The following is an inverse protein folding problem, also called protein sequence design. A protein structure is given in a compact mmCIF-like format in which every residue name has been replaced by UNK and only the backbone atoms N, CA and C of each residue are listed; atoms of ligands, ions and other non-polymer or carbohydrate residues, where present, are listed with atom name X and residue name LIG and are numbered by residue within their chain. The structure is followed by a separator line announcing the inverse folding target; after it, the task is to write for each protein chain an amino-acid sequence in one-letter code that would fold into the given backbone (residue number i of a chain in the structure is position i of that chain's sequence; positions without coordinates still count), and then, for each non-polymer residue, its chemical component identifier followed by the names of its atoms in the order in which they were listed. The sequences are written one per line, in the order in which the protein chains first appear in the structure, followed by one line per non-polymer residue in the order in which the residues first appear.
data_IF_541842466542
#
_entry.id   IF_541842466542
#
_cell.length_a   1.000
_cell.length_b   1.000
_cell.length_c   1.000
_cell.angle_alpha   90.00
_cell.angle_beta   90.00
_cell.angle_gamma   90.00
#
_symmetry.space_group_name_H-M   'P 1'
#
loop_
_entity.id
_entity.type
_entity.pdbx_description
1 polymer ?
#
# COMPACT_ATOMS: atom_id res chain seq x y z
N UNK A 1 9.86 -12.01 -16.45
CA UNK A 1 8.53 -10.77 -16.26
C UNK A 1 9.20 -10.00 -17.62
N UNK A 2 7.77 -9.13 -18.07
CA UNK A 2 7.37 -8.38 -19.15
C UNK A 2 7.73 -6.85 -18.92
N UNK A 3 8.02 -5.81 -20.02
CA UNK A 3 7.65 -4.83 -19.60
C UNK A 3 6.14 -4.05 -19.93
N UNK A 4 6.16 -3.09 -19.56
CA UNK A 4 6.91 -1.66 -19.10
C UNK A 4 7.46 -2.51 -16.99
N UNK A 5 8.48 -2.11 -16.98
CA UNK A 5 8.72 -2.50 -15.05
C UNK A 5 8.49 -1.28 -14.65
N UNK A 6 8.47 -1.51 -13.25
CA UNK A 6 8.76 -0.55 -12.06
C UNK A 6 10.58 -0.59 -11.63
N UNK A 7 11.25 0.27 -11.22
CA UNK A 7 12.49 0.08 -10.43
C UNK A 7 12.36 1.07 -8.72
N UNK A 8 12.18 0.42 -7.58
CA UNK A 8 12.24 1.42 -6.54
C UNK A 8 13.52 1.05 -5.61
N UNK A 9 13.74 2.24 -5.08
CA UNK A 9 14.96 2.27 -4.29
C UNK A 9 14.59 1.62 -2.66
N UNK A 10 15.33 1.25 -1.97
CA UNK A 10 15.05 0.46 -0.70
C UNK A 10 16.41 0.85 -0.06
N UNK A 11 15.99 0.66 1.14
CA UNK A 11 16.81 1.10 2.56
C UNK A 11 16.14 1.78 3.30
N UNK A 12 17.13 1.31 4.89
CA UNK A 12 16.29 1.63 5.77
C UNK A 12 15.77 2.95 5.99
N UNK A 13 16.27 4.13 5.56
CA UNK A 13 16.20 5.57 5.71
C UNK A 13 15.19 6.37 4.07
N UNK A 14 15.19 5.47 3.26
CA UNK A 14 13.90 5.39 2.51
C UNK A 14 12.45 4.67 2.63
N UNK A 15 11.62 5.58 3.27
CA UNK A 15 10.34 5.40 3.53
C UNK A 15 9.09 6.08 2.55
N UNK A 16 9.74 7.32 2.51
CA UNK A 16 8.69 8.21 0.98
C UNK A 16 9.45 8.27 0.10
N UNK A 17 9.15 6.91 -0.37
CA UNK A 17 10.11 7.11 -2.10
C UNK A 17 10.28 7.72 -2.79
N UNK A 18 8.72 8.21 -3.49
CA UNK A 18 8.49 9.23 -4.37
C UNK A 18 9.00 10.33 -4.34
N UNK A 19 8.98 11.13 -2.82
CA UNK A 19 9.31 12.15 -2.80
C UNK A 19 11.11 12.66 -2.72
N UNK A 20 11.65 11.27 -2.51
CA UNK A 20 12.80 11.37 -2.89
C UNK A 20 13.27 11.26 -4.12
N UNK A 21 12.39 10.74 -5.19
CA UNK A 21 12.15 10.61 -6.52
C UNK A 21 13.26 9.52 -7.21
N UNK A 22 12.90 8.18 -5.64
CA UNK A 22 13.53 7.17 -5.59
C UNK A 22 12.38 5.89 -6.17
N UNK A 23 11.67 6.08 -6.81
CA UNK A 23 11.34 5.47 -7.82
C UNK A 23 11.10 5.46 -9.40
N UNK A 24 11.42 4.40 -10.45
CA UNK A 24 11.47 4.96 -11.77
C UNK A 24 10.31 4.15 -12.53
N UNK A 25 9.47 4.76 -12.45
CA UNK A 25 7.97 4.41 -13.46
C UNK A 25 8.11 3.89 -15.11
N UNK A 26 7.76 3.16 -15.20
CA UNK A 26 7.08 3.14 -17.20
C UNK A 26 8.62 2.70 -17.96
N UNK A 27 9.36 2.22 -17.01
CA UNK A 27 10.45 1.26 -18.19
C UNK A 27 10.70 0.34 -19.05
N UNK A 28 10.76 0.34 -20.20
CA UNK A 28 9.58 -0.16 -21.62
C UNK A 28 11.04 -1.06 -22.11
N UNK A 29 12.34 -1.22 -21.77
CA UNK A 29 13.71 -1.55 -21.88
C UNK A 29 15.26 -1.86 -21.22
N UNK A 30 15.50 -2.76 -21.50
CA UNK A 30 16.97 -2.69 -20.52
C UNK A 30 17.84 -2.08 -20.51
N UNK A 31 18.21 -0.87 -21.53
CA UNK A 31 18.82 0.42 -21.07
C UNK A 31 18.62 1.13 -20.25
N UNK A 32 17.17 1.94 -20.40
CA UNK A 32 16.28 2.16 -19.35
C UNK A 32 16.31 1.80 -18.62
N UNK A 33 16.26 0.76 -17.66
CA UNK A 33 16.57 0.36 -16.60
C UNK A 33 17.65 0.23 -15.78
N UNK A 34 18.67 -0.36 -16.41
CA UNK A 34 20.07 -0.24 -16.23
C UNK A 34 20.56 1.69 -16.20
N UNK A 35 19.81 2.18 -16.93
CA UNK A 35 20.31 3.99 -16.29
C UNK A 35 19.61 4.50 -14.85
N UNK A 36 18.72 3.64 -15.33
CA UNK A 36 17.86 4.17 -13.29
C UNK A 36 17.57 3.68 -12.47
N UNK A 37 18.82 2.09 -12.44
CA UNK A 37 19.48 1.56 -11.93
C UNK A 37 20.26 2.49 -11.06
N UNK A 38 21.17 2.76 -11.62
CA UNK A 38 22.46 3.62 -11.89
C UNK A 38 22.03 4.83 -10.61
N UNK A 39 21.29 5.65 -11.10
CA UNK A 39 20.66 6.82 -10.83
C UNK A 39 20.08 6.33 -9.41
N UNK A 40 19.22 5.41 -8.91
CA UNK A 40 18.83 4.81 -8.20
C UNK A 40 19.37 4.37 -6.72
N UNK A 41 20.56 4.16 -6.90
CA UNK A 41 21.71 3.41 -6.64
C UNK A 41 22.44 4.50 -6.02
N UNK A 42 22.90 5.86 -6.50
CA UNK A 42 23.25 6.49 -5.63
C UNK A 42 22.52 7.63 -4.97
N UNK A 43 21.48 7.52 -4.65
CA UNK A 43 20.50 7.82 -3.93
C UNK A 43 21.49 7.81 -2.24
N UNK A 44 21.96 8.48 -1.53
CA UNK A 44 22.15 8.40 -0.13
C UNK A 44 21.44 7.26 0.90
N UNK A 45 21.79 6.53 1.48
CA UNK A 45 20.80 5.35 2.27
C UNK A 45 20.30 4.35 1.30
N UNK A 46 20.42 4.37 -0.35
CA UNK A 46 19.85 2.90 -1.07
C UNK A 46 20.76 1.63 -1.01
N UNK A 47 20.40 0.60 -0.13
CA UNK A 47 20.43 -0.64 -0.03
C UNK A 47 20.56 -1.58 -1.07
N UNK A 48 19.91 -1.31 -1.93
CA UNK A 48 19.15 -1.58 -3.33
C UNK A 48 17.99 -1.40 -3.95
N UNK A 49 17.54 -2.29 -5.41
CA UNK A 49 16.72 -1.94 -5.98
C UNK A 49 15.59 -3.29 -5.90
N UNK A 50 14.41 -2.44 -5.85
CA UNK A 50 13.17 -3.71 -6.24
C UNK A 50 12.49 -3.71 -7.70
N UNK A 51 12.72 -4.88 -8.31
CA UNK A 51 12.44 -4.55 -9.72
C UNK A 51 10.63 -5.31 -9.82
N UNK A 52 10.12 -4.40 -10.23
CA UNK A 52 8.47 -4.90 -10.03
C UNK A 52 7.84 -4.90 -11.50
N UNK A 53 6.60 -5.49 -11.57
CA UNK A 53 5.63 -5.46 -12.92
C UNK A 53 4.91 -3.56 -12.75
N UNK A 54 5.16 -3.30 -14.00
CA UNK A 54 4.36 -1.96 -13.87
C UNK A 54 2.91 -2.04 -13.55
N UNK A 55 1.62 -2.35 -12.66
CA UNK A 55 0.54 -2.71 -12.34
C UNK A 55 -0.32 -1.32 -13.04
N UNK A 56 -1.09 -1.42 -13.98
CA UNK A 56 -1.59 -0.64 -14.30
C UNK A 56 -3.26 -0.17 -13.48
N UNK A 57 -3.78 0.72 -13.85
CA UNK A 57 -5.12 1.05 -13.04
C UNK A 57 -5.13 2.57 -12.46
N UNK A 58 -6.11 3.50 -12.70
CA UNK A 58 -6.37 4.86 -12.74
C UNK A 58 -6.88 5.06 -11.06
N UNK A 59 -7.25 4.07 -10.64
CA UNK A 59 -7.89 4.36 -9.17
C UNK A 59 -6.91 3.48 -7.90
N UNK A 60 -6.68 4.21 -7.07
CA UNK A 60 -5.73 3.97 -5.97
C UNK A 60 -6.77 3.97 -4.89
N UNK A 61 -6.54 3.19 -4.03
CA UNK A 61 -7.02 2.98 -2.88
C UNK A 61 -5.55 3.26 -1.58
N UNK A 62 -6.05 2.90 -0.49
CA UNK A 62 -5.13 3.09 0.47
C UNK A 62 -5.41 1.89 1.92
N UNK A 63 -4.80 1.14 2.48
CA UNK A 63 -5.02 0.58 3.58
C UNK A 63 -3.83 -0.05 4.52
N UNK A 64 -4.04 -0.37 5.69
CA UNK A 64 -3.18 -0.30 6.79
C UNK A 64 -3.77 -0.64 7.97
N UNK A 65 -2.45 -0.90 8.64
CA UNK A 65 -2.87 -1.14 10.27
C UNK A 65 -2.07 -0.15 11.05
N UNK A 66 -2.80 0.54 11.90
CA UNK A 66 -2.33 1.48 12.81
C UNK A 66 -2.29 0.61 14.86
N UNK A 67 -1.68 1.37 15.69
CA UNK A 67 -2.10 0.43 16.65
C UNK A 67 -2.45 1.51 18.03
N UNK A 68 -3.66 1.41 17.77
CA UNK A 68 -4.21 2.58 18.81
C UNK A 68 -3.88 2.50 19.87
N UNK A 69 -3.86 3.28 21.14
CA UNK A 69 -2.89 2.88 22.46
C UNK A 69 -4.59 2.41 23.30
N UNK A 70 -5.98 3.07 22.95
CA UNK A 70 -7.09 2.39 23.79
C UNK A 70 -7.39 1.04 22.91
N UNK A 71 -7.69 1.20 21.62
CA UNK A 71 -8.19 -0.13 21.15
C UNK A 71 -7.57 -1.10 20.49
N UNK A 72 -5.82 -1.07 20.55
CA UNK A 72 -5.12 -1.42 19.85
C UNK A 72 -4.92 -1.61 18.19
N UNK A 73 -4.94 -2.68 18.23
CA UNK A 73 -4.51 -2.89 16.14
C UNK A 73 -5.93 -2.33 15.71
N UNK A 74 -5.48 -1.59 14.96
CA UNK A 74 -6.71 -1.25 13.72
C UNK A 74 -6.28 -0.92 12.75
N UNK A 75 -7.53 -1.45 11.77
CA UNK A 75 -7.21 -1.68 10.40
C UNK A 75 -7.26 -0.74 9.92
N UNK A 76 -7.16 0.24 8.84
CA UNK A 76 -7.84 1.35 8.17
C UNK A 76 -7.56 0.88 6.59
N UNK A 77 -8.94 1.66 5.84
CA UNK A 77 -9.25 1.92 4.76
C UNK A 77 -9.54 2.90 4.15
N UNK A 78 -9.63 3.26 3.01
CA UNK A 78 -10.02 4.66 2.21
C UNK A 78 -9.23 5.04 1.07
N UNK A 79 -9.52 5.86 0.31
CA UNK A 79 -8.77 6.38 -1.20
C UNK A 79 -7.73 6.60 -1.02
N UNK A 80 -7.17 6.03 -1.93
CA UNK A 80 -5.56 6.44 -2.63
C UNK A 80 -5.00 7.18 -3.17
N UNK A 81 -4.12 7.53 -3.53
CA UNK A 81 -3.34 8.72 -4.17
C UNK A 81 -3.16 9.75 -4.36
N UNK A 82 -2.77 11.03 -4.70
CA UNK A 82 -2.92 12.49 -4.51
C UNK A 82 -3.86 13.33 -4.17
N UNK A 83 -4.84 12.59 -4.04
CA UNK A 83 -6.26 13.30 -3.28
C UNK A 83 -6.50 12.98 -1.94
N UNK A 84 -6.18 11.81 -1.28
CA UNK A 84 -6.06 11.56 0.04
C UNK A 84 -5.42 12.61 1.00
N UNK A 85 -4.50 13.55 0.60
CA UNK A 85 -4.19 14.47 1.37
C UNK A 85 -5.07 15.93 1.44
N UNK A 86 -5.99 15.54 0.90
CA UNK A 86 -6.92 16.68 0.38
C UNK A 86 -8.30 16.21 1.09
N UNK A 87 -8.73 15.07 1.03
CA UNK A 87 -9.97 14.77 1.19
C UNK A 87 -10.24 13.68 2.04
N UNK A 88 -8.61 12.94 2.94
CA UNK A 88 -8.95 12.35 4.75
C UNK A 88 -9.92 11.32 4.31
N UNK A 89 -10.41 10.69 3.22
CA UNK A 89 -12.06 9.85 3.24
C UNK A 89 -11.12 8.50 4.01
N UNK A 90 -11.04 8.14 4.82
CA UNK A 90 -10.48 7.34 5.68
C UNK A 90 -11.84 6.73 6.98
N UNK A 91 -11.83 5.53 6.81
CA UNK A 91 -12.44 4.99 7.95
C UNK A 91 -11.73 3.20 8.50
N UNK A 92 -12.00 3.23 9.78
CA UNK A 92 -11.27 2.22 10.62
C UNK A 92 -12.05 1.18 11.20
N UNK A 93 -11.34 -0.33 11.60
CA UNK A 93 -12.03 -1.18 12.64
C UNK A 93 -11.17 -1.63 13.39
N UNK A 94 -11.53 -1.71 14.28
CA UNK A 94 -10.18 -2.67 15.63
C UNK A 94 -10.32 -4.06 15.07
N UNK A 95 -8.90 -4.44 15.10
CA UNK A 95 -8.53 -5.95 14.57
C UNK A 95 -8.75 -7.11 15.68
N UNK A 96 -9.26 -8.62 15.18
CA UNK A 96 -9.20 -8.52 14.39
C UNK A 96 -11.04 -8.71 13.64
N UNK A 97 -11.16 -8.38 12.31
CA UNK A 97 -11.85 -7.55 11.66
C UNK A 97 -12.67 -9.19 10.89
N UNK A 98 -13.99 -9.53 10.52
CA UNK A 98 -14.50 -10.56 9.41
C UNK A 98 -14.38 -9.75 7.93
N UNK A 99 -15.13 -10.36 7.13
CA UNK A 99 -15.04 -10.24 5.71
C UNK A 99 -16.41 -8.77 6.06
N UNK A 100 -17.52 -9.61 6.51
CA UNK A 100 -18.35 -8.24 6.40
C UNK A 100 -17.92 -7.00 7.30
N UNK A 101 -17.42 -6.94 8.42
CA UNK A 101 -16.73 -5.44 8.95
C UNK A 101 -16.24 -4.99 7.69
N UNK A 102 -14.66 -5.75 6.76
CA UNK A 102 -14.20 -5.46 5.34
C UNK A 102 -15.34 -4.69 4.46
N UNK A 103 -16.25 -5.28 4.29
CA UNK A 103 -17.06 -4.51 3.28
C UNK A 103 -18.10 -3.88 3.54
N UNK A 104 -18.62 -3.97 4.52
CA UNK A 104 -19.26 -2.58 5.79
C UNK A 104 -17.89 -1.12 5.59
N UNK A 105 -16.58 -1.21 5.66
CA UNK A 105 -15.65 -0.28 5.58
C UNK A 105 -16.17 0.69 4.31
N UNK A 106 -16.07 -0.55 3.21
CA UNK A 106 -16.05 0.08 2.07
C UNK A 106 -17.18 0.72 1.66
N UNK A 107 -18.12 0.50 2.34
CA UNK A 107 -19.67 0.97 2.27
C UNK A 107 -19.55 2.83 3.25
N UNK A 108 -18.73 2.80 3.84
CA UNK A 108 -18.85 4.15 4.40
C UNK A 108 -17.60 5.03 4.46
N UNK A 109 -17.06 4.92 3.28
CA UNK A 109 -15.97 5.90 2.57
C UNK A 109 -17.01 6.47 1.81
N UNK A 110 -16.55 8.24 1.82
CA UNK A 110 -17.64 9.11 1.35
C UNK A 110 -17.53 9.02 -0.49
N UNK A 111 -16.20 8.51 -0.87
CA UNK A 111 -16.02 8.43 -2.00
C UNK A 111 -16.12 6.71 -2.53
N UNK A 112 -17.15 6.02 -1.76
CA UNK A 112 -17.62 4.18 -1.90
C UNK A 112 -18.04 4.29 -3.72
N UNK A 113 -18.41 5.54 -4.55
CA UNK A 113 -18.76 5.57 -5.62
C UNK A 113 -17.10 4.83 -6.56
N UNK A 114 -16.53 5.22 -6.00
CA UNK A 114 -15.21 5.01 -6.81
C UNK A 114 -14.88 3.35 -6.93
N UNK A 115 -15.28 2.57 -6.02
CA UNK A 115 -15.45 1.04 -5.99
C UNK A 115 -16.32 0.28 -7.47
N UNK A 116 -16.92 1.44 -7.97
CA UNK A 116 -17.86 1.24 -8.96
C UNK A 116 -17.47 1.03 -10.11
N UNK A 117 -18.11 0.82 -11.43
CA UNK A 117 -17.80 0.35 -12.67
C UNK A 117 -17.36 2.06 -13.05
N UNK A 118 -16.40 2.50 -13.76
CA UNK A 118 -15.87 3.99 -14.47
C UNK A 118 -15.08 4.07 -15.53
N UNK A 119 -15.60 4.89 -15.96
CA UNK A 119 -14.69 5.12 -17.67
C UNK A 119 -14.12 4.00 -18.46
N UNK A 120 -14.70 3.01 -18.35
CA UNK A 120 -14.59 1.62 -19.15
C UNK A 120 -13.62 0.41 -18.12
N UNK A 121 -13.49 0.84 -16.60
CA UNK A 121 -12.89 0.33 -16.09
C UNK A 121 -14.23 -0.96 -15.17
N UNK A 122 -13.66 -2.06 -14.66
CA UNK A 122 -14.77 -3.11 -13.97
C UNK A 122 -15.22 -2.18 -12.66
N UNK A 123 -16.19 -2.94 -12.06
CA UNK A 123 -16.17 -2.58 -10.48
C UNK A 123 -15.02 -3.55 -9.72
N UNK A 124 -14.18 -2.51 -8.42
CA UNK A 124 -13.64 -3.41 -7.52
C UNK A 124 -14.29 -4.83 -7.14
N UNK A 125 -13.45 -6.08 -7.14
CA UNK A 125 -13.60 -6.88 -6.56
C UNK A 125 -13.68 -6.49 -5.07
N UNK A 126 -14.38 -6.62 -4.59
CA UNK A 126 -14.56 -6.24 -3.01
C UNK A 126 -14.35 -7.55 -2.38
N UNK A 127 -15.05 -8.43 -2.78
CA UNK A 127 -14.28 -9.50 -1.64
C UNK A 127 -12.32 -10.09 -1.68
N UNK A 128 -11.57 -9.69 -2.63
CA UNK A 128 -10.44 -9.66 -3.12
C UNK A 128 -9.72 -8.44 -1.78
N UNK A 129 -10.45 -7.08 -2.45
CA UNK A 129 -10.00 -6.10 -1.24
C UNK A 129 -10.19 -6.42 0.01
N UNK A 130 -11.46 -7.28 0.60
CA UNK A 130 -12.26 -7.50 1.65
C UNK A 130 -10.89 -8.51 2.61
N UNK A 131 -10.44 -9.41 1.27
CA UNK A 131 -9.14 -10.45 2.09
C UNK A 131 -8.02 -9.69 2.38
N UNK A 132 -8.22 -8.58 1.52
CA UNK A 132 -6.78 -7.87 1.96
C UNK A 132 -6.67 -7.31 3.26
N UNK A 133 -7.55 -6.64 3.26
CA UNK A 133 -8.26 -6.28 4.61
C UNK A 133 -8.59 -6.64 5.87
N UNK A 134 -8.81 -8.08 5.79
CA UNK A 134 -8.93 -9.12 6.62
C UNK A 134 -7.32 -9.44 7.03
N UNK A 135 -7.23 -10.06 5.94
CA UNK A 135 -5.05 -10.65 6.35
C UNK A 135 -4.89 -9.42 7.12
N UNK A 136 -4.77 -7.92 6.41
CA UNK A 136 -3.92 -6.86 7.56
C UNK A 136 -4.53 -7.16 8.87
N UNK A 137 -5.85 -7.08 9.08
CA UNK A 137 -5.92 -6.97 10.49
C UNK A 137 -5.53 -8.07 10.93
N UNK A 138 -5.50 -9.45 10.65
CA UNK A 138 -4.83 -10.70 11.49
C UNK A 138 -3.72 -10.56 11.70
N UNK A 139 -2.63 -9.89 10.65
CA UNK A 139 -1.11 -9.80 11.01
C UNK A 139 -1.25 -8.31 12.14
N UNK A 140 -1.91 -7.80 12.19
CA UNK A 140 -1.95 -6.87 13.56
C UNK A 140 -2.26 -7.43 14.58
N UNK A 141 -2.99 -8.19 14.56
CA UNK A 141 -3.34 -9.18 15.80
C UNK A 141 -2.31 -9.93 16.42
N UNK A 142 -1.65 -10.67 15.12
CA UNK A 142 -1.34 -11.93 15.24
C UNK A 142 0.69 -11.63 16.03
N UNK A 143 0.65 -10.30 15.05
CA UNK A 143 2.61 -9.93 15.49
C UNK A 143 2.17 -8.37 16.51
N UNK A 144 2.53 -8.50 17.98
CA UNK A 144 2.87 -6.95 18.54
C UNK A 144 3.67 -6.23 18.37
N UNK A 145 4.80 -6.94 17.83
CA UNK A 145 5.84 -5.95 17.20
C UNK A 145 5.33 -5.02 16.58
N UNK A 146 4.54 -5.80 15.14
CA UNK A 146 4.18 -4.55 13.98
C UNK A 146 3.73 -3.21 14.77
N UNK A 147 3.72 -2.45 14.47
CA UNK A 147 3.59 -0.91 14.91
C UNK A 147 2.64 -1.00 13.72
N UNK A 148 3.01 -0.74 12.59
CA UNK A 148 2.18 0.48 11.53
C UNK A 148 2.90 -0.76 10.63
N UNK A 149 1.66 -1.08 9.39
CA UNK A 149 1.49 -1.00 7.89
C UNK A 149 0.92 -0.36 7.64
N UNK A 150 1.74 0.11 6.12
CA UNK A 150 0.90 1.16 5.49
C UNK A 150 1.04 0.64 3.56
N UNK A 151 -0.01 0.20 3.34
CA UNK A 151 -0.44 0.04 1.72
C UNK A 151 -0.85 0.95 1.20
N UNK A 152 0.16 1.67 0.75
CA UNK A 152 -0.36 2.78 -0.37
C UNK A 152 0.49 3.14 -1.62
N UNK A 153 -0.06 2.46 -3.05
CA UNK A 153 -1.24 2.13 -3.00
C UNK A 153 -1.31 1.12 -3.16
N UNK A 154 -3.25 0.64 -2.69
CA UNK A 154 -3.89 -0.52 -3.33
C UNK A 154 -4.04 0.35 -4.82
N UNK A 155 -3.91 -0.35 -5.77
CA UNK A 155 -4.05 -0.17 -6.92
C UNK A 155 -5.34 -1.11 -7.52
N UNK A 156 -6.00 -0.90 -8.53
CA UNK A 156 -6.86 -1.44 -9.00
C UNK A 156 -6.81 -2.20 -10.35
N UNK A 157 -6.80 -3.10 -10.85
CA UNK A 157 -6.67 -3.11 -12.20
C UNK A 157 -7.45 -3.26 -12.80
N UNK A 158 -7.55 -2.44 -14.38
CA UNK A 158 -8.51 -2.84 -15.24
C UNK A 158 -9.55 -3.11 -15.06
N UNK A 159 -9.55 -4.93 -14.74
CA UNK A 159 -10.28 -6.08 -14.70
C UNK A 159 -11.28 -6.16 -12.79
N UNK A 160 -10.75 -5.30 -12.57
CA UNK A 160 -11.31 -4.66 -10.69
C UNK A 160 -9.96 -5.44 -10.02
N UNK A 161 -9.13 -6.54 -10.19
CA UNK A 161 -8.57 -7.04 -9.03
C UNK A 161 -7.38 -5.80 -8.34
N UNK A 162 -7.87 -5.79 -7.07
CA UNK A 162 -6.83 -5.07 -6.28
C UNK A 162 -5.44 -5.77 -6.11
N UNK A 163 -4.36 -4.68 -6.37
CA UNK A 163 -2.96 -4.80 -6.22
C UNK A 163 -2.51 -3.85 -4.93
N UNK A 164 -1.79 -4.48 -4.20
CA UNK A 164 -0.48 -3.52 -2.99
C UNK A 164 0.56 -3.60 -3.86
N UNK A 165 0.69 -2.37 -4.19
CA UNK A 165 1.75 -2.05 -5.34
C UNK A 165 3.13 -1.67 -4.27
N UNK A 166 2.69 -1.04 -2.89
CA UNK A 166 3.83 -0.67 -2.07
C UNK A 166 3.53 -1.12 -1.01
N UNK A 167 4.37 -1.74 0.18
CA UNK A 167 3.97 -1.54 1.30
C UNK A 167 4.96 -1.30 2.14
N UNK A 168 4.76 -0.48 3.69
CA UNK A 168 6.03 -0.29 4.57
C UNK A 168 5.14 -0.99 5.63
N UNK A 169 6.21 -1.38 6.36
CA UNK A 169 5.82 -2.06 7.93
C UNK A 169 6.72 -1.56 8.89
N UNK A 170 6.70 -0.96 9.95
CA UNK A 170 7.17 -0.65 10.67
C UNK A 170 6.90 -1.47 12.04
N UNK A 171 8.16 -1.67 12.79
CA UNK A 171 8.47 -2.70 13.62
C UNK A 171 8.64 -2.12 14.72
N UNK A 172 8.10 -1.77 16.29
CA UNK A 172 8.28 -1.79 17.10
C UNK A 172 9.81 -1.90 17.93
N UNK A 173 10.91 -1.17 18.11
CA UNK A 173 11.94 -1.40 18.34
C UNK A 173 11.95 -2.42 19.40
N UNK A 174 12.60 -3.25 19.98
CA UNK A 174 12.27 -3.86 21.00
C UNK A 174 13.28 -3.11 21.92
N UNK A 175 12.24 -2.75 23.37
CA UNK A 175 12.73 -1.78 24.10
C UNK A 175 14.36 -2.42 24.91
N UNK A 176 15.41 -2.47 24.98
CA UNK A 176 16.22 -3.05 25.55
C UNK A 176 15.73 -3.17 26.20
N UNK A 177 15.88 -4.70 26.68
CA UNK A 177 15.60 -5.18 28.60
C UNK A 177 16.47 -5.21 29.00
N UNK A 178 16.22 -3.98 29.76
CA UNK A 178 17.48 -3.39 30.63
C UNK A 178 17.72 -4.21 31.97
N UNK A 179 18.66 -4.68 32.22
CA UNK A 179 18.66 -5.71 33.20
C UNK A 179 18.40 -4.82 34.72
#
# INVERSE_FOLDING_TARGET
MGYPVVLKAAGERIQHKTELGAVALNLKAEGEVREEARRLLAIDGCDGLLVQEMVRGERELVCGLIRDAQFGPCVMFGLGGTLTEIVADVVFRVAPLSAADALEMMEEIRTAKVLQAFRGQAPVDREALAGILVAVGAIGSQFEEIREIDINPVKIRPDGSPVAVDALVAIRSAAAVRP
#
